data_IF_277040924582
#
_entry.id   IF_277040924582
#
_cell.length_a   1.000
_cell.length_b   1.000
_cell.length_c   1.000
_cell.angle_alpha   90.00
_cell.angle_beta   90.00
_cell.angle_gamma   90.00
#
_symmetry.space_group_name_H-M   'P 1'
#
loop_
_entity.id
_entity.type
_entity.pdbx_description
1 polymer ?
#
# COMPACT_ATOMS: atom_id res chain seq x y z
N UNK A 1 -25.34 1.80 15.26
CA UNK A 1 -25.01 3.14 14.54
C UNK A 1 -23.63 3.26 14.45
N UNK A 2 -23.17 3.31 13.10
CA UNK A 2 -21.67 3.01 12.25
C UNK A 2 -20.54 4.03 13.30
N UNK A 3 -19.73 3.52 13.75
CA UNK A 3 -18.49 4.67 14.09
C UNK A 3 -18.09 5.38 13.29
N UNK A 4 -18.03 6.57 13.67
CA UNK A 4 -17.09 7.50 13.14
C UNK A 4 -16.00 7.19 12.69
N UNK A 5 -15.12 7.28 11.17
CA UNK A 5 -13.50 6.93 11.91
C UNK A 5 -12.98 8.37 12.34
N UNK A 6 -11.87 7.90 13.20
CA UNK A 6 -11.16 9.38 13.27
C UNK A 6 -10.79 10.39 12.52
N UNK A 7 -11.05 11.35 12.75
CA UNK A 7 -10.07 12.63 11.86
C UNK A 7 -9.12 12.93 12.50
N UNK A 8 -8.02 13.46 11.52
CA UNK A 8 -6.92 13.63 11.60
C UNK A 8 -5.67 12.83 12.77
N UNK A 9 -6.24 11.35 12.52
CA UNK A 9 -5.64 10.33 13.31
C UNK A 9 -4.86 9.21 11.80
N UNK A 10 -3.87 8.75 12.80
CA UNK A 10 -3.20 7.70 12.52
C UNK A 10 -3.93 5.93 12.92
N UNK A 11 -4.29 5.34 11.73
CA UNK A 11 -5.19 4.28 11.87
C UNK A 11 -3.99 3.10 11.70
N UNK A 12 -4.23 2.15 13.04
CA UNK A 12 -2.94 1.21 13.02
C UNK A 12 -3.77 -0.09 12.84
N UNK A 13 -3.76 -0.62 11.07
CA UNK A 13 -4.87 -2.04 11.09
C UNK A 13 -4.22 -2.12 10.02
N UNK A 14 -5.17 -3.46 9.01
CA UNK A 14 -4.99 -3.98 7.84
C UNK A 14 -5.73 -2.72 6.92
N UNK A 15 -5.24 -2.53 5.72
CA UNK A 15 -5.45 -1.62 5.09
C UNK A 15 -6.98 -1.22 4.16
N UNK A 16 -6.60 -2.84 4.11
CA UNK A 16 -8.43 -3.42 3.29
C UNK A 16 -9.46 -3.08 3.98
N UNK A 17 -9.34 -3.71 4.97
CA UNK A 17 -10.48 -3.54 6.54
C UNK A 17 -11.26 -2.05 6.97
N UNK A 18 -9.67 -1.32 7.15
CA UNK A 18 -9.50 -0.01 7.33
C UNK A 18 -10.72 0.62 6.50
N UNK A 19 -10.28 1.14 4.65
CA UNK A 19 -10.64 1.55 4.05
C UNK A 19 -12.43 0.88 4.17
N UNK A 20 -13.12 -0.41 4.37
CA UNK A 20 -14.10 -0.07 4.27
C UNK A 20 -14.93 0.26 5.08
N UNK A 21 -14.73 1.11 6.40
CA UNK A 21 -15.37 1.48 7.45
C UNK A 21 -15.24 3.21 6.71
N UNK A 22 -14.23 3.92 5.94
CA UNK A 22 -14.26 5.04 5.41
C UNK A 22 -15.79 5.11 4.60
N UNK A 23 -16.60 6.61 4.78
CA UNK A 23 -17.42 6.68 3.84
C UNK A 23 -17.32 7.15 2.25
N UNK A 24 -18.67 6.30 1.37
CA UNK A 24 -18.16 6.62 0.24
C UNK A 24 -18.07 7.71 -0.46
N UNK A 25 -17.61 8.32 -1.38
CA UNK A 25 -17.27 9.28 -1.79
C UNK A 25 -16.89 10.32 -0.97
N UNK A 26 -15.68 10.21 -0.13
CA UNK A 26 -15.74 11.37 0.94
C UNK A 26 -14.22 12.11 0.75
N UNK A 27 -13.00 11.34 0.38
CA UNK A 27 -12.13 11.46 -0.23
C UNK A 27 -11.78 12.04 -1.34
N UNK A 28 -11.29 13.07 -1.48
CA UNK A 28 -10.72 14.09 -2.49
C UNK A 28 -9.49 13.68 -3.59
N UNK A 29 -8.16 13.30 -2.19
CA UNK A 29 -6.97 12.74 -2.87
C UNK A 29 -6.93 11.54 -1.95
N UNK A 30 -6.47 10.59 -3.08
CA UNK A 30 -5.50 9.34 -2.56
C UNK A 30 -4.55 9.47 -2.37
N UNK A 31 -3.28 9.98 -1.60
CA UNK A 31 -1.89 9.82 -1.93
C UNK A 31 -1.32 8.28 -0.85
N UNK A 32 -0.68 7.53 -1.59
CA UNK A 32 0.03 6.38 -1.32
C UNK A 32 1.29 5.71 -1.61
N UNK A 33 1.80 5.77 -0.91
CA UNK A 33 3.63 4.97 -0.67
C UNK A 33 2.82 3.30 -0.82
N UNK A 34 3.20 2.68 -1.46
CA UNK A 34 2.60 1.08 -1.75
C UNK A 34 3.82 0.54 -1.95
N UNK A 35 3.34 -0.67 -1.59
CA UNK A 35 4.41 -1.75 -2.14
C UNK A 35 4.68 -2.26 -3.44
N UNK A 36 5.90 -1.55 -3.78
CA UNK A 36 6.21 -1.87 -5.24
C UNK A 36 7.01 -3.02 -5.67
N UNK A 37 7.23 -4.22 -4.58
CA UNK A 37 7.67 -5.42 -5.05
C UNK A 37 8.66 -5.66 -5.56
N UNK A 38 10.04 -5.28 -4.86
CA UNK A 38 11.45 -4.57 -5.10
C UNK A 38 12.39 -5.55 -3.86
N UNK A 39 11.72 -6.14 -3.19
CA UNK A 39 12.36 -6.68 -1.79
C UNK A 39 12.76 -5.99 -0.53
N UNK A 40 12.42 -4.71 -0.68
CA UNK A 40 12.89 -4.40 0.48
C UNK A 40 12.51 -4.51 1.68
N UNK A 41 11.25 -5.09 1.73
CA UNK A 41 10.71 -5.62 3.00
C UNK A 41 9.74 -7.05 2.93
N UNK A 42 9.46 -7.43 3.96
CA UNK A 42 8.19 -8.93 3.53
C UNK A 42 7.20 -8.62 3.05
N UNK A 43 6.81 -7.37 3.68
CA UNK A 43 4.90 -6.93 2.98
C UNK A 43 5.40 -6.54 1.46
N UNK A 44 6.73 -5.84 1.00
CA UNK A 44 7.05 -5.85 -0.34
C UNK A 44 6.76 -6.54 -1.37
N UNK A 45 6.31 -7.81 -1.22
CA UNK A 45 7.00 -8.86 -2.06
C UNK A 45 5.48 -10.68 -1.33
N UNK A 46 4.54 -10.02 -1.49
CA UNK A 46 3.66 -10.99 -1.12
C UNK A 46 3.21 -12.15 -2.06
N UNK A 47 4.19 -12.28 -3.11
CA UNK A 47 3.34 -13.63 -4.21
C UNK A 47 4.93 -13.44 -4.59
N UNK A 48 4.74 -15.13 -5.42
CA UNK A 48 6.26 -15.26 -6.78
C UNK A 48 6.07 -14.00 -7.53
N UNK A 49 6.82 -13.13 -7.37
CA UNK A 49 7.11 -11.83 -7.68
C UNK A 49 8.16 -11.74 -9.33
N UNK A 50 7.84 -11.85 -10.36
CA UNK A 50 8.19 -11.50 -11.76
C UNK A 50 8.28 -10.10 -12.08
N UNK A 51 8.56 -8.67 -10.70
CA UNK A 51 9.33 -8.03 -11.32
C UNK A 51 10.89 -7.85 -11.27
N UNK A 52 11.42 -7.10 -13.02
CA UNK A 52 12.53 -7.45 -12.84
C UNK A 52 13.43 -6.42 -12.30
N UNK A 53 13.10 -5.64 -11.66
CA UNK A 53 13.76 -4.41 -10.31
C UNK A 53 14.32 -5.94 -9.35
N UNK A 54 13.30 -6.35 -9.20
CA UNK A 54 13.92 -7.20 -7.80
C UNK A 54 14.95 -8.29 -8.21
N UNK A 55 16.23 -8.10 -8.00
CA UNK A 55 17.18 -8.28 -7.63
C UNK A 55 17.95 -8.56 -9.09
N UNK A 56 17.52 -7.80 -10.55
CA UNK A 56 18.07 -7.40 -11.52
C UNK A 56 18.39 -6.05 -11.72
N UNK A 57 20.12 -5.89 -11.85
CA UNK A 57 20.99 -4.70 -12.65
C UNK A 57 20.26 -4.79 -13.84
N UNK A 58 19.81 -3.28 -13.69
CA UNK A 58 19.33 -2.59 -15.20
C UNK A 58 20.52 -3.14 -16.17
N UNK A 59 20.00 -3.17 -17.64
CA UNK A 59 20.82 -3.05 -18.89
C UNK A 59 21.68 -1.66 -18.54
N UNK A 60 21.27 -0.76 -18.17
CA UNK A 60 22.16 0.49 -18.05
C UNK A 60 23.03 0.52 -17.15
N UNK A 61 23.31 -0.29 -16.07
CA UNK A 61 24.74 -1.36 -15.01
C UNK A 61 25.27 -1.89 -15.52
N UNK A 62 25.71 -1.83 -16.49
CA UNK A 62 26.51 -2.53 -17.75
C UNK A 62 27.48 -1.79 -18.04
#
# INVERSE_FOLDING_TARGET
MMRKVPENAVICGDSIEEMKKIPDNSVHLLLSDIPYGIGLEDWDVLHANTNSAYGGSSPAQG
#
